data_IF_519379371715
#
_entry.id   IF_519379371715
#
_cell.length_a   1.000
_cell.length_b   1.000
_cell.length_c   1.000
_cell.angle_alpha   90.00
_cell.angle_beta   90.00
_cell.angle_gamma   90.00
#
_symmetry.space_group_name_H-M   'P 1'
#
loop_
_entity.id
_entity.type
_entity.pdbx_description
1 polymer ?
#
# COMPACT_ATOMS: atom_id res chain seq x y z
N UNK A 1 -7.68 13.18 -10.26
CA UNK A 1 -6.98 11.05 -10.51
C UNK A 1 -8.46 10.38 -11.22
N UNK A 2 -7.79 9.89 -12.21
CA UNK A 2 -8.07 9.19 -13.40
C UNK A 2 -8.55 7.92 -13.12
N UNK A 3 -10.33 7.87 -13.37
CA UNK A 3 -11.00 6.85 -12.72
C UNK A 3 -10.88 5.70 -13.84
N UNK A 4 -10.62 5.84 -14.64
CA UNK A 4 -10.33 4.71 -16.06
C UNK A 4 -8.93 4.11 -15.37
N UNK A 5 -8.20 3.79 -14.62
CA UNK A 5 -7.04 3.48 -14.21
C UNK A 5 -7.04 2.74 -12.44
N UNK A 6 -8.50 3.01 -11.73
CA UNK A 6 -8.58 1.95 -10.83
C UNK A 6 -9.82 0.85 -11.37
N UNK A 7 -9.64 -0.07 -10.62
CA UNK A 7 -10.68 -1.09 -10.54
C UNK A 7 -11.48 -1.26 -8.77
N UNK A 8 -12.74 0.16 -8.80
CA UNK A 8 -13.62 -0.06 -8.14
C UNK A 8 -13.95 -1.25 -7.58
N UNK A 9 -14.37 -2.38 -7.87
CA UNK A 9 -14.98 -3.80 -7.86
C UNK A 9 -16.49 -2.73 -7.06
N UNK A 10 -17.31 -2.19 -7.90
CA UNK A 10 -18.72 -1.85 -7.45
C UNK A 10 -19.50 -2.88 -7.63
N UNK A 11 -19.44 -3.57 -8.95
CA UNK A 11 -20.01 -4.75 -9.32
C UNK A 11 -20.21 -5.79 -7.94
N UNK A 12 -19.26 -6.32 -7.76
CA UNK A 12 -19.28 -6.96 -5.88
C UNK A 12 -19.89 -6.85 -5.13
N UNK A 13 -19.63 -5.36 -4.86
CA UNK A 13 -20.26 -4.81 -3.84
C UNK A 13 -21.76 -4.41 -3.90
N UNK A 14 -22.03 -4.30 -5.39
CA UNK A 14 -23.44 -4.14 -5.91
C UNK A 14 -24.45 -5.94 -5.39
N UNK A 15 -23.50 -6.65 -6.18
CA UNK A 15 -24.40 -8.45 -5.66
C UNK A 15 -24.00 -8.14 -4.40
N UNK A 16 -23.19 -7.89 -3.43
CA UNK A 16 -23.59 -8.31 -2.07
C UNK A 16 -24.42 -7.81 -1.44
N UNK A 17 -24.58 -6.33 -1.62
CA UNK A 17 -26.00 -5.83 -1.45
C UNK A 17 -27.08 -6.34 -1.88
N UNK A 18 -27.43 -6.78 -2.97
CA UNK A 18 -28.56 -7.44 -3.58
C UNK A 18 -29.01 -8.78 -2.93
N UNK A 19 -27.65 -9.29 -2.51
CA UNK A 19 -27.66 -10.68 -1.75
C UNK A 19 -27.90 -10.37 -0.13
N UNK A 20 -27.93 -9.94 0.43
CA UNK A 20 -28.05 -9.47 1.51
C UNK A 20 -29.73 -8.21 1.86
N UNK A 21 -30.08 -8.08 0.67
CA UNK A 21 -31.46 -7.29 0.81
C UNK A 21 -31.05 -6.01 1.70
N UNK A 22 -29.44 -5.27 1.42
CA UNK A 22 -29.39 -4.26 2.10
C UNK A 22 -30.14 -3.05 1.50
N UNK A 23 -30.94 -1.54 2.77
CA UNK A 23 -31.60 -1.19 2.37
C UNK A 23 -30.96 0.23 2.12
N UNK A 24 -30.07 0.07 3.33
CA UNK A 24 -28.92 1.43 3.84
C UNK A 24 -27.99 0.89 3.45
N UNK A 25 -26.58 1.82 3.13
CA UNK A 25 -25.41 1.60 3.21
C UNK A 25 -25.17 2.96 3.55
N UNK A 26 -23.74 2.68 3.74
CA UNK A 26 -22.69 4.04 4.06
C UNK A 26 -21.40 3.31 2.90
N UNK A 27 -20.91 4.91 1.97
CA UNK A 27 -19.81 4.24 0.88
C UNK A 27 -18.87 5.45 2.52
N UNK A 28 -17.92 4.64 2.85
CA UNK A 28 -16.46 5.63 3.12
C UNK A 28 -15.15 5.20 2.81
N UNK A 29 -14.81 6.76 1.47
CA UNK A 29 -14.01 6.76 0.64
C UNK A 29 -12.56 7.35 1.32
N UNK A 30 -11.51 7.07 1.19
CA UNK A 30 -10.13 8.28 1.34
C UNK A 30 -10.47 9.24 0.74
N UNK A 31 -9.69 10.66 1.42
CA UNK A 31 -9.92 11.98 0.88
C UNK A 31 -9.78 11.87 -0.75
N UNK A 32 -8.33 11.40 -1.03
CA UNK A 32 -8.61 11.52 -2.33
C UNK A 32 -9.60 10.82 -3.61
N UNK A 33 -10.31 10.21 -2.97
CA UNK A 33 -11.50 9.40 -3.76
C UNK A 33 -12.91 10.16 -3.48
N UNK A 34 -12.83 11.19 -2.35
CA UNK A 34 -14.28 11.92 -2.14
C UNK A 34 -14.99 12.62 -3.64
N UNK A 35 -14.05 13.11 -4.20
CA UNK A 35 -14.40 13.90 -5.59
C UNK A 35 -15.62 13.12 -6.34
N UNK A 36 -15.22 11.69 -6.58
CA UNK A 36 -15.72 10.95 -7.16
C UNK A 36 -16.74 10.06 -6.38
N UNK A 37 -17.16 9.91 -5.37
CA UNK A 37 -17.84 9.82 -4.58
C UNK A 37 -19.16 9.69 -4.78
N UNK A 38 -19.31 10.78 -5.58
CA UNK A 38 -21.07 10.71 -6.04
C UNK A 38 -21.39 9.86 -7.02
N UNK A 39 -20.34 9.72 -8.20
CA UNK A 39 -20.59 9.60 -9.00
C UNK A 39 -20.23 7.63 -9.17
N UNK A 40 -19.70 6.86 -7.28
CA UNK A 40 -20.18 5.90 -7.19
C UNK A 40 -21.46 5.65 -6.82
N UNK A 41 -21.45 6.59 -5.78
CA UNK A 41 -23.41 6.71 -5.24
C UNK A 41 -24.32 6.47 -6.08
N UNK A 42 -24.07 7.52 -6.98
CA UNK A 42 -25.15 7.27 -8.53
C UNK A 42 -25.27 5.26 -9.53
N UNK A 43 -24.24 5.25 -9.48
CA UNK A 43 -23.92 3.73 -10.06
C UNK A 43 -24.52 2.83 -8.73
N UNK A 44 -23.92 3.03 -7.68
CA UNK A 44 -24.51 1.79 -6.69
C UNK A 44 -25.91 2.01 -6.72
N UNK A 45 -26.58 3.54 -6.67
CA UNK A 45 -28.16 3.36 -6.56
C UNK A 45 -28.77 3.20 -7.51
N UNK A 46 -28.07 2.70 -8.96
CA UNK A 46 -28.64 2.86 -10.26
C UNK A 46 -28.77 1.30 -10.62
N UNK A 47 -27.82 0.33 -9.71
CA UNK A 47 -27.67 -1.15 -10.07
C UNK A 47 -28.12 -1.75 -8.74
N UNK A 48 -28.77 -1.17 -7.59
CA UNK A 48 -29.02 -1.93 -6.86
C UNK A 48 -30.58 -1.31 -6.17
N UNK A 49 -30.86 -2.04 -5.17
CA UNK A 49 -32.46 -1.20 -4.38
C UNK A 49 -32.36 -0.39 -3.16
N UNK A 50 -30.54 -0.34 -2.78
CA UNK A 50 -30.47 0.47 -1.61
C UNK A 50 -30.14 2.16 -2.08
N UNK A 51 -30.41 2.57 -0.99
CA UNK A 51 -30.04 4.21 -0.97
C UNK A 51 -28.56 4.14 -0.09
N UNK A 52 -27.56 5.29 -0.51
CA UNK A 52 -25.85 5.33 -0.20
C UNK A 52 -25.66 6.70 0.56
N UNK A 53 -25.81 6.60 2.08
CA UNK A 53 -24.77 8.01 2.30
C UNK A 53 -23.66 7.86 2.34
N UNK A 54 -22.87 8.97 2.16
CA UNK A 54 -21.36 9.59 1.97
C UNK A 54 -21.04 9.84 3.62
N UNK A 55 -19.77 8.51 3.59
CA UNK A 55 -19.65 9.19 5.22
C UNK A 55 -18.21 10.07 4.79
N UNK A 56 -18.70 11.52 5.39
CA UNK A 56 -17.67 12.48 5.15
C UNK A 56 -16.58 12.62 6.05
N UNK A 57 -16.35 12.16 7.19
CA UNK A 57 -15.53 11.72 7.88
C UNK A 57 -13.85 11.80 7.35
N UNK A 58 -12.97 12.10 7.75
CA UNK A 58 -11.53 12.01 7.29
C UNK A 58 -11.28 10.70 7.32
N UNK A 59 -10.68 9.95 6.56
CA UNK A 59 -10.50 8.45 5.96
C UNK A 59 -9.22 8.52 5.24
N UNK A 60 -8.07 8.02 6.47
CA UNK A 60 -6.69 7.50 5.95
C UNK A 60 -6.07 6.23 6.16
N UNK A 61 -7.12 5.45 6.65
CA UNK A 61 -6.89 4.20 6.75
C UNK A 61 -7.73 3.31 7.11
N UNK A 62 -7.72 1.61 7.27
CA UNK A 62 -8.66 0.90 7.61
C UNK A 62 -9.27 0.90 9.36
N UNK A 63 -8.60 1.91 9.92
CA UNK A 63 -9.14 2.03 11.41
C UNK A 63 -9.45 3.15 11.35
N UNK A 64 -9.77 3.93 10.57
CA UNK A 64 -10.79 5.14 10.64
C UNK A 64 -12.21 5.09 10.51
N UNK A 65 -12.65 4.20 11.29
CA UNK A 65 -14.11 3.72 11.14
C UNK A 65 -15.23 4.34 11.38
N UNK A 66 -16.28 4.14 10.76
CA UNK A 66 -17.48 5.05 11.41
C UNK A 66 -18.50 4.67 11.93
N UNK A 67 -18.28 3.17 12.26
CA UNK A 67 -19.07 2.53 12.57
C UNK A 67 -20.58 3.04 13.42
N UNK A 68 -19.96 3.38 14.39
CA UNK A 68 -21.23 4.58 15.43
C UNK A 68 -22.22 5.23 15.16
N UNK A 69 -21.26 6.07 14.55
CA UNK A 69 -22.57 7.15 13.66
C UNK A 69 -23.11 6.06 12.24
N UNK A 70 -22.84 5.67 11.74
CA UNK A 70 -23.53 4.68 11.05
C UNK A 70 -24.82 3.70 11.51
N UNK A 71 -24.06 3.13 12.29
CA UNK A 71 -25.55 2.29 12.94
C UNK A 71 -26.45 3.43 13.66
N UNK A 72 -25.77 4.48 13.93
CA UNK A 72 -27.13 5.61 14.72
C UNK A 72 -28.52 5.58 13.55
N UNK A 73 -28.24 6.26 13.07
CA UNK A 73 -28.32 6.14 11.23
C UNK A 73 -29.07 5.24 10.76
N UNK A 74 -29.18 4.10 11.14
CA UNK A 74 -29.79 2.86 10.77
C UNK A 74 -29.14 2.10 9.58
N UNK A 75 -27.75 2.37 9.08
CA UNK A 75 -26.69 1.88 7.92
C UNK A 75 -26.62 0.38 8.29
N UNK A 76 -26.84 -0.52 7.47
CA UNK A 76 -26.64 -2.04 7.21
C UNK A 76 -25.30 -2.42 6.72
N UNK A 77 -24.50 -1.83 6.04
CA UNK A 77 -23.33 -2.24 5.55
C UNK A 77 -22.48 -0.73 5.39
N UNK A 78 -21.61 -1.06 5.59
CA UNK A 78 -20.62 -0.15 5.30
C UNK A 78 -19.67 -0.62 4.37
N UNK A 79 -19.55 0.10 3.05
CA UNK A 79 -18.56 -0.27 2.01
C UNK A 79 -17.26 0.94 2.64
N UNK A 80 -16.18 0.18 2.42
CA UNK A 80 -14.55 0.99 3.26
C UNK A 80 -13.84 0.84 1.92
N UNK A 81 -13.84 1.65 1.40
CA UNK A 81 -12.71 1.93 0.05
C UNK A 81 -11.09 1.94 0.35
N UNK A 82 -10.20 1.50 -0.35
CA UNK A 82 -9.34 1.77 -0.67
C UNK A 82 -8.39 1.27 0.64
N UNK A 83 -8.63 0.22 1.34
CA UNK A 83 -8.10 -0.41 2.09
C UNK A 83 -8.43 -1.71 2.56
N UNK A 84 -7.61 -1.92 3.04
CA UNK A 84 -7.96 -4.02 3.58
C UNK A 84 -7.97 -3.92 5.03
N UNK A 85 -8.69 -5.42 4.64
CA UNK A 85 -9.83 -5.34 6.33
C UNK A 85 -8.50 -5.52 7.31
N UNK A 86 -8.34 -4.94 8.33
CA UNK A 86 -7.64 -5.20 9.35
C UNK A 86 -8.23 -6.32 10.60
N UNK A 87 -7.08 -7.06 11.34
CA UNK A 87 -8.14 -7.54 12.44
C UNK A 87 -8.95 -6.92 13.47
N UNK A 88 -9.53 -5.93 12.93
CA UNK A 88 -10.30 -5.29 14.85
C UNK A 88 -11.85 -5.69 14.64
N UNK A 89 -12.78 -6.16 15.31
CA UNK A 89 -13.75 -6.43 15.66
C UNK A 89 -15.08 -4.79 15.60
N UNK A 90 -15.39 -4.70 14.29
CA UNK A 90 -15.81 -3.21 14.11
C UNK A 90 -17.25 -3.52 14.75
N UNK A 91 -17.81 -4.39 14.87
CA UNK A 91 -19.05 -4.33 15.43
C UNK A 91 -20.41 -4.20 14.06
N UNK A 92 -20.34 -3.94 13.28
CA UNK A 92 -20.63 -3.90 11.73
C UNK A 92 -20.23 -4.31 10.69
N UNK A 93 -21.92 -5.17 9.80
CA UNK A 93 -20.99 -5.57 8.50
C UNK A 93 -19.84 -4.57 7.67
N UNK A 94 -18.82 -4.72 7.37
CA UNK A 94 -18.15 -4.22 6.16
C UNK A 94 -17.82 -4.91 5.04
N UNK A 95 -17.88 -4.12 4.22
CA UNK A 95 -17.30 -4.28 3.11
C UNK A 95 -15.95 -3.65 2.26
N UNK A 96 -14.50 -4.08 2.53
CA UNK A 96 -13.45 -3.54 2.38
C UNK A 96 -13.09 -4.07 1.09
N UNK A 97 -12.98 -3.07 0.56
CA UNK A 97 -12.51 -2.84 -1.39
C UNK A 97 -11.30 -2.35 -1.68
N UNK A 98 -10.55 -2.86 -1.75
CA UNK A 98 -8.90 -2.65 -2.06
C UNK A 98 -9.10 -1.16 -2.81
N UNK A 99 -9.53 -1.36 -4.40
CA UNK A 99 -9.28 0.00 -5.54
C UNK A 99 -8.23 0.04 -5.92
N UNK A 100 -8.08 -1.27 -6.39
CA UNK A 100 -6.93 -1.71 -7.28
C UNK A 100 -6.26 -0.44 -8.56
N UNK A 101 -5.16 -0.53 -8.55
CA UNK A 101 -4.79 0.54 -9.41
C UNK A 101 -4.34 -0.46 -10.96
N UNK A 102 -5.07 -0.16 -12.16
CA UNK A 102 -5.05 -0.60 -12.95
C UNK A 102 -3.57 -0.05 -13.80
N UNK A 103 -2.91 0.02 -13.62
CA UNK A 103 -1.46 0.48 -14.48
C UNK A 103 -0.50 -0.16 -14.25
N UNK A 104 0.36 -0.47 -15.44
CA UNK A 104 2.03 -0.66 -15.23
C UNK A 104 3.34 -0.01 -14.91
N UNK A 105 3.20 0.66 -13.42
CA UNK A 105 4.63 1.68 -13.36
C UNK A 105 6.04 1.47 -13.55
N UNK A 106 6.13 2.62 -14.34
CA UNK A 106 7.34 2.17 -15.15
C UNK A 106 8.67 1.70 -14.02
N UNK A 107 8.75 0.17 -13.75
CA UNK A 107 10.17 0.20 -13.20
C UNK A 107 11.99 0.74 -13.73
N UNK A 108 11.72 1.25 -14.84
CA UNK A 108 13.16 1.33 -15.76
C UNK A 108 13.71 2.74 -14.82
N UNK A 109 13.01 3.51 -14.12
CA UNK A 109 13.51 5.04 -13.08
C UNK A 109 14.11 3.93 -11.76
N UNK A 110 13.22 2.95 -11.35
CA UNK A 110 13.91 2.54 -10.08
C UNK A 110 15.08 1.45 -10.21
N UNK A 111 15.04 0.25 -11.33
CA UNK A 111 16.31 -0.41 -11.43
C UNK A 111 17.62 0.48 -11.80
N UNK A 112 17.46 1.34 -12.61
CA UNK A 112 18.67 2.63 -12.73
C UNK A 112 18.94 2.57 -11.37
N UNK A 113 18.31 3.13 -10.12
CA UNK A 113 18.36 4.03 -8.82
C UNK A 113 19.63 2.40 -8.14
N UNK A 114 18.70 1.39 -8.60
CA UNK A 114 19.07 0.47 -7.64
C UNK A 114 20.54 -0.13 -8.13
N UNK A 115 20.62 -0.29 -9.57
CA UNK A 115 21.89 -0.53 -9.75
C UNK A 115 23.19 0.61 -9.65
N UNK A 116 22.73 1.67 -9.72
CA UNK A 116 24.04 2.89 -9.34
C UNK A 116 24.28 2.37 -7.81
N UNK A 117 23.11 2.43 -7.33
CA UNK A 117 23.28 1.84 -5.82
C UNK A 117 24.35 0.61 -5.62
N UNK A 118 23.84 -0.43 -6.25
CA UNK A 118 24.90 -1.34 -6.27
C UNK A 118 26.33 -1.50 -6.34
N UNK A 119 26.71 -0.47 -7.43
CA UNK A 119 27.99 -0.27 -8.07
C UNK A 119 28.51 0.64 -6.68
N UNK A 120 28.03 2.12 -6.58
CA UNK A 120 28.27 2.67 -5.12
C UNK A 120 29.09 2.15 -4.01
N UNK A 121 28.24 0.43 -3.53
CA UNK A 121 28.47 0.06 -2.62
C UNK A 121 29.83 -0.75 -2.82
N UNK A 122 29.51 -1.15 -4.36
CA UNK A 122 31.06 -1.96 -4.06
C UNK A 122 32.31 -1.44 -4.43
N UNK A 123 32.06 -0.06 -4.73
CA UNK A 123 33.10 1.10 -4.32
C UNK A 123 33.73 1.63 -3.19
N UNK A 124 32.63 1.28 -2.74
CA UNK A 124 32.81 1.89 -0.77
C UNK A 124 33.17 0.68 -0.27
N UNK A 125 33.46 -0.64 -0.60
CA UNK A 125 33.98 -1.79 -0.08
C UNK A 125 35.08 -1.90 -0.50
N UNK A 126 35.75 -1.20 -1.80
CA UNK A 126 37.24 -1.34 -2.04
C UNK A 126 37.70 -0.15 -1.45
N UNK A 127 37.31 0.74 -1.40
CA UNK A 127 38.08 1.97 -0.68
C UNK A 127 37.88 1.79 0.77
N UNK A 128 36.82 0.72 1.66
CA UNK A 128 36.91 1.02 2.77
C UNK A 128 38.15 0.02 3.25
N UNK A 129 38.27 -0.24 2.51
CA UNK A 129 39.80 -1.18 2.67
C UNK A 129 41.37 -0.82 2.43
N UNK A 130 41.44 0.44 2.48
CA UNK A 130 42.07 1.54 2.27
C UNK A 130 42.61 2.47 3.20
N UNK A 131 41.48 2.91 3.63
CA UNK A 131 41.20 3.81 5.11
C UNK A 131 41.92 3.58 6.31
N UNK A 132 42.94 4.56 6.44
CA UNK A 132 43.59 4.81 7.66
C UNK A 132 42.98 5.95 8.37
N UNK A 133 42.10 5.82 9.68
CA UNK A 133 41.80 6.82 10.37
C UNK A 133 41.20 8.01 9.90
N UNK A 134 39.87 8.21 9.83
CA UNK A 134 39.06 9.16 9.42
C UNK A 134 39.29 10.47 11.04
N UNK A 135 39.16 11.52 10.51
CA UNK A 135 39.81 13.12 11.54
C UNK A 135 37.61 12.28 12.03
N UNK A 136 37.80 13.67 13.63
CA UNK A 136 36.44 13.48 13.80
C UNK A 136 35.66 14.26 12.97
N UNK A 137 36.09 15.46 12.51
CA UNK A 137 35.14 16.39 11.33
C UNK A 137 34.65 15.50 10.16
N UNK A 138 35.63 14.85 9.17
CA UNK A 138 35.49 13.82 8.43
C UNK A 138 34.22 12.88 8.65
N UNK A 139 34.16 12.47 10.20
CA UNK A 139 32.98 11.23 10.21
C UNK A 139 31.57 12.16 10.38
N UNK A 140 31.94 13.12 10.87
CA UNK A 140 30.81 14.40 11.20
C UNK A 140 30.22 14.69 9.70
N UNK A 141 31.04 15.15 8.70
CA UNK A 141 31.15 15.28 7.98
C UNK A 141 30.26 14.19 6.87
N UNK A 142 30.45 13.11 7.01
CA UNK A 142 29.84 12.18 6.61
C UNK A 142 29.02 11.49 6.96
N UNK A 143 28.77 11.67 7.95
CA UNK A 143 27.59 11.29 8.91
C UNK A 143 26.72 12.09 8.59
N UNK A 144 26.70 13.70 8.45
CA UNK A 144 25.94 14.27 7.75
C UNK A 144 25.44 14.34 6.28
N UNK A 145 26.33 13.92 5.19
CA UNK A 145 25.91 13.15 3.70
C UNK A 145 25.29 12.26 4.12
N UNK A 146 25.28 10.86 5.11
CA UNK A 146 24.60 10.48 4.99
C UNK A 146 22.95 10.04 5.47
N UNK A 147 22.89 10.65 6.27
CA UNK A 147 21.76 11.58 6.82
C UNK A 147 20.25 11.83 5.88
N UNK A 148 21.01 12.38 4.90
CA UNK A 148 20.48 12.71 3.24
C UNK A 148 20.44 11.84 2.66
N UNK A 149 20.86 10.72 2.36
CA UNK A 149 21.28 9.44 1.37
C UNK A 149 20.40 8.28 1.64
N UNK A 150 19.55 7.56 0.92
CA UNK A 150 19.70 6.33 0.92
C UNK A 150 20.93 5.77 1.22
N UNK A 151 20.76 5.11 2.35
CA UNK A 151 21.81 3.77 2.57
C UNK A 151 21.90 3.20 1.40
N UNK A 152 23.33 2.63 1.36
CA UNK A 152 23.78 1.82 0.15
C UNK A 152 23.35 0.53 0.44
N UNK A 153 22.60 -0.02 -0.95
CA UNK A 153 22.38 -1.25 -0.55
C UNK A 153 23.79 -2.52 -0.26
N UNK A 154 23.35 -3.01 0.83
CA UNK A 154 24.28 -4.39 1.33
C UNK A 154 24.19 -4.74 0.79
N UNK A 155 24.25 -5.54 -0.24
CA UNK A 155 23.59 -7.22 -0.52
C UNK A 155 23.06 -6.99 -2.49
N UNK A 156 22.56 -8.19 -2.16
CA UNK A 156 21.71 -8.29 -3.74
C UNK A 156 20.26 -8.71 -3.60
N UNK A 157 20.08 -8.92 -2.46
CA UNK A 157 18.60 -9.22 -1.63
C UNK A 157 17.41 -7.82 -1.06
N UNK A 158 16.57 -7.67 -1.91
CA UNK A 158 15.31 -7.43 -2.11
C UNK A 158 14.31 -7.71 -1.56
N UNK A 159 13.81 -6.96 -0.43
CA UNK A 159 12.43 -7.18 0.03
C UNK A 159 11.39 -6.33 -1.04
N UNK A 160 10.19 -6.61 -1.43
CA UNK A 160 9.16 -6.43 -2.51
C UNK A 160 8.20 -5.96 -1.58
N UNK A 161 7.50 -4.60 -1.27
CA UNK A 161 6.32 -4.39 -0.52
C UNK A 161 5.51 -3.75 -1.06
N UNK A 162 4.50 -3.13 -1.16
CA UNK A 162 3.28 -2.17 -1.81
C UNK A 162 2.13 -2.02 -0.91
N UNK A 163 1.41 -1.26 -0.88
CA UNK A 163 0.10 -0.58 -0.44
C UNK A 163 -0.95 -1.84 -1.25
N UNK A 164 -1.86 -2.01 -0.97
CA UNK A 164 -2.93 -2.89 -0.94
C UNK A 164 -3.42 -2.62 -2.50
N UNK A 165 -3.15 -1.53 -2.94
CA UNK A 165 -3.89 -1.10 -4.61
C UNK A 165 -2.90 -1.25 -5.42
N UNK A 166 -1.65 -1.94 -4.94
CA UNK A 166 -0.53 -2.59 -5.83
C UNK A 166 -0.15 -3.79 -6.01
N UNK A 167 -0.51 -4.60 -5.26
CA UNK A 167 0.11 -5.95 -4.11
C UNK A 167 -0.11 -6.70 -5.75
N UNK A 168 -1.04 -6.33 -6.43
CA UNK A 168 -1.45 -7.59 -7.72
C UNK A 168 0.07 -7.67 -8.67
N UNK A 169 1.20 -6.47 -8.71
CA UNK A 169 1.86 -6.06 -9.57
C UNK A 169 3.37 -6.38 -9.21
N UNK A 170 3.49 -7.02 -7.65
CA UNK A 170 4.65 -7.56 -7.09
C UNK A 170 5.06 -8.97 -7.61
N UNK A 171 4.52 -9.75 -7.75
CA UNK A 171 5.08 -10.40 -8.86
C UNK A 171 5.53 -10.15 -10.45
N UNK A 172 5.14 -9.27 -11.20
CA UNK A 172 5.41 -8.63 -11.85
C UNK A 172 6.71 -8.13 -12.22
N UNK A 173 6.97 -7.14 -10.99
CA UNK A 173 8.34 -6.41 -10.63
C UNK A 173 9.24 -7.43 -10.33
N UNK A 174 8.93 -8.45 -9.27
CA UNK A 174 9.59 -9.34 -8.79
C UNK A 174 10.52 -10.56 -10.05
N UNK A 175 9.55 -10.64 -10.87
CA UNK A 175 10.38 -11.08 -12.07
C UNK A 175 11.63 -10.48 -12.61
N UNK A 176 10.79 -8.68 -13.04
CA UNK A 176 11.73 -8.31 -13.61
C UNK A 176 13.04 -7.19 -12.97
N UNK A 177 13.32 -7.89 -11.58
CA UNK A 177 13.84 -7.33 -10.45
C UNK A 177 15.12 -8.47 -10.48
N UNK A 178 14.65 -9.47 -10.92
CA UNK A 178 15.25 -10.96 -10.79
C UNK A 178 15.98 -10.90 -12.11
N UNK A 179 15.28 -10.74 -13.22
CA UNK A 179 16.02 -10.86 -14.35
C UNK A 179 17.25 -9.39 -14.41
N UNK A 180 17.42 -8.65 -13.67
CA UNK A 180 18.03 -7.11 -13.20
C UNK A 180 19.40 -8.06 -12.43
N UNK A 181 19.26 -8.90 -12.15
CA UNK A 181 19.74 -9.77 -11.34
C UNK A 181 19.78 -9.64 -9.89
N UNK A 182 18.74 -9.19 -9.19
CA UNK A 182 18.26 -8.88 -7.83
C UNK A 182 17.98 -10.44 -7.32
N UNK A 183 18.15 -10.24 -5.89
CA UNK A 183 17.56 -11.53 -5.83
C UNK A 183 16.05 -10.86 -4.16
N UNK A 184 14.69 -11.55 -4.81
CA UNK A 184 13.75 -10.56 -4.61
C UNK A 184 12.70 -11.66 -3.44
N UNK A 185 12.33 -11.56 -2.34
CA UNK A 185 11.53 -12.29 -1.76
C UNK A 185 10.41 -10.92 -1.38
N UNK A 186 9.09 -11.39 -1.88
CA UNK A 186 8.02 -10.95 -1.25
C UNK A 186 7.85 -11.35 0.67
N UNK A 187 8.06 -10.29 1.49
CA UNK A 187 7.69 -11.11 2.54
C UNK A 187 6.25 -10.62 2.72
N UNK A 188 5.98 -11.96 3.73
CA UNK A 188 4.64 -12.18 5.14
C UNK A 188 4.81 -11.46 5.84
N UNK A 189 3.92 -10.30 6.17
CA UNK A 189 3.47 -9.49 7.32
C UNK A 189 3.56 -10.16 8.37
N UNK A 190 3.11 -9.11 9.44
CA UNK A 190 2.44 -9.63 10.67
C UNK A 190 1.14 -9.68 10.66
N UNK A 191 0.55 -9.80 11.77
CA UNK A 191 -0.88 -10.42 12.07
C UNK A 191 -1.86 -9.06 11.62
N UNK A 192 -1.35 -8.17 11.51
CA UNK A 192 -2.44 -6.87 10.86
C UNK A 192 -2.41 -6.45 9.25
N UNK A 193 -1.26 -7.42 8.85
CA UNK A 193 -1.60 -7.42 7.53
C UNK A 193 -2.04 -8.98 7.09
N UNK A 194 -2.93 -8.70 5.60
CA UNK A 194 -3.39 -9.78 5.30
C UNK A 194 -3.07 -10.27 4.16
N UNK A 195 -2.08 -9.64 3.37
CA UNK A 195 -1.52 -10.02 2.36
C UNK A 195 -0.13 -9.97 2.01
N UNK A 196 0.88 -10.80 1.50
CA UNK A 196 2.49 -10.86 1.04
C UNK A 196 2.41 -9.84 0.73
N UNK A 197 3.57 -9.03 0.91
CA UNK A 197 4.17 -7.88 0.35
C UNK A 197 3.28 -6.47 0.91
N UNK A 198 2.31 -6.76 1.31
CA UNK A 198 1.80 -5.98 2.19
C UNK A 198 2.38 -4.77 3.20
N UNK A 199 2.15 -3.21 2.79
CA UNK A 199 2.77 -2.22 4.03
C UNK A 199 1.52 -1.81 4.39
N UNK A 200 1.21 -1.41 5.55
CA UNK A 200 0.36 0.08 5.99
C UNK A 200 1.21 1.11 6.34
N UNK A 201 0.35 2.38 6.52
CA UNK A 201 1.43 3.39 6.65
C UNK A 201 1.83 3.43 8.62
N UNK A 202 1.38 2.66 8.88
CA UNK A 202 1.64 2.53 10.50
C UNK A 202 2.02 1.01 10.97
N UNK A 203 2.47 0.15 9.59
CA UNK A 203 2.89 -1.33 10.00
C UNK A 203 3.34 -1.43 9.05
N UNK A 204 4.80 -2.23 9.08
CA UNK A 204 6.11 -1.95 7.99
C UNK A 204 6.44 -3.86 8.39
N UNK A 205 6.12 -4.31 9.37
CA UNK A 205 6.33 -6.15 9.79
C UNK A 205 6.25 -7.04 8.78
N UNK A 206 7.38 -7.38 7.90
CA UNK A 206 7.56 -8.16 7.15
C UNK A 206 8.50 -9.03 8.17
N UNK A 207 8.73 -10.54 7.99
CA UNK A 207 10.15 -11.31 7.81
C UNK A 207 11.24 -10.36 7.63
N UNK A 208 11.79 -9.99 8.67
CA UNK A 208 12.83 -9.08 8.23
C UNK A 208 14.99 -9.74 8.18
N UNK A 209 14.37 -10.69 9.01
CA UNK A 209 16.13 -11.46 9.49
C UNK A 209 16.83 -11.76 8.42
N UNK A 210 16.69 -11.30 7.23
CA UNK A 210 17.41 -11.94 6.20
C UNK A 210 17.31 -10.54 4.68
N UNK A 211 16.48 -9.53 4.83
CA UNK A 211 16.41 -9.15 3.85
C UNK A 211 16.96 -7.60 4.07
N UNK A 212 18.13 -7.30 3.10
CA UNK A 212 19.17 -5.84 3.19
C UNK A 212 18.62 -4.65 2.44
N UNK A 213 17.26 -4.65 2.04
CA UNK A 213 16.76 -3.97 2.07
C UNK A 213 15.21 -3.92 1.27
N UNK A 214 13.91 -3.21 1.12
CA UNK A 214 12.75 -3.03 1.06
C UNK A 214 12.63 -1.85 -0.04
N UNK A 215 11.99 -2.20 -1.21
CA UNK A 215 11.53 -1.25 -2.29
C UNK A 215 9.77 -1.41 -2.34
#
# INVERSE_FOLDING_TARGET
MDLERHDFQLEELVERIKDNDHRLIALQVPEGLKMQALEMMDMIEGDSSAKVVLAADPCYGACDLVHDKMRMMGVELVAHMGHSQMNIDSGMPTHFIPVTYDGDPEIEPVLKILMKHREMSKNRLIESKEETELTKEEAQSRFLDAVGRVSPLTGNKLGLVGSIQHLHLLESYKERLENAGFEVVIPVGGERLSFPGQVLGCNYSGDQDDIGHYI
#
